data_IF_371373719393
#
_entry.id   IF_371373719393
#
_cell.length_a   1.000
_cell.length_b   1.000
_cell.length_c   1.000
_cell.angle_alpha   90.00
_cell.angle_beta   90.00
_cell.angle_gamma   90.00
#
_symmetry.space_group_name_H-M   'P 1'
#
loop_
_entity.id
_entity.type
_entity.pdbx_description
1 polymer ?
#
# COMPACT_ATOMS: atom_id res chain seq x y z
N UNK A 1 -3.81 62.10 -46.24
CA UNK A 1 -2.77 61.54 -47.01
C UNK A 1 -2.13 60.52 -46.71
N UNK A 2 -2.28 58.95 -46.86
CA UNK A 2 -2.01 58.19 -46.18
C UNK A 2 -0.57 57.72 -46.42
N UNK A 3 0.06 57.39 -45.42
CA UNK A 3 0.73 56.16 -44.60
C UNK A 3 1.32 56.29 -43.47
N UNK A 4 0.91 55.53 -41.78
CA UNK A 4 2.09 54.11 -42.19
C UNK A 4 3.03 53.93 -41.82
N UNK A 5 3.84 53.40 -40.64
CA UNK A 5 3.22 52.00 -39.98
C UNK A 5 4.03 51.44 -38.59
N UNK A 6 4.00 51.43 -37.75
CA UNK A 6 4.59 50.53 -36.72
C UNK A 6 5.30 51.67 -35.66
N UNK A 7 5.63 51.28 -34.41
CA UNK A 7 5.30 49.85 -34.14
C UNK A 7 4.74 49.90 -32.37
N UNK A 8 3.24 49.37 -32.24
CA UNK A 8 2.77 49.05 -31.06
C UNK A 8 3.79 47.69 -30.37
N UNK A 9 4.74 47.85 -29.40
CA UNK A 9 5.66 46.64 -28.20
C UNK A 9 4.31 46.34 -27.72
N UNK A 10 4.31 45.16 -27.93
CA UNK A 10 3.16 44.14 -27.75
C UNK A 10 3.57 43.56 -26.49
N UNK A 11 2.46 43.47 -25.35
CA UNK A 11 2.98 43.26 -24.20
C UNK A 11 2.26 41.97 -24.10
N UNK A 12 1.96 41.41 -25.33
CA UNK A 12 2.06 39.56 -24.70
C UNK A 12 3.19 38.86 -24.73
N UNK A 13 3.62 37.91 -23.80
CA UNK A 13 4.37 37.40 -23.59
C UNK A 13 4.09 36.67 -22.30
N UNK A 14 3.36 36.92 -21.40
CA UNK A 14 3.03 36.75 -19.67
C UNK A 14 2.15 35.38 -19.33
N UNK A 15 1.53 34.84 -20.07
CA UNK A 15 -0.02 34.15 -20.03
C UNK A 15 0.39 32.75 -20.19
N UNK A 16 1.55 32.09 -20.44
CA UNK A 16 1.65 30.83 -21.22
C UNK A 16 2.96 29.94 -19.88
N UNK A 17 3.64 31.16 -19.73
CA UNK A 17 4.74 30.21 -18.71
C UNK A 17 3.83 30.05 -16.97
N UNK A 18 3.37 31.16 -16.80
CA UNK A 18 2.64 31.22 -15.38
C UNK A 18 1.83 29.12 -15.33
N UNK A 19 1.15 29.39 -16.53
CA UNK A 19 0.20 27.69 -16.49
C UNK A 19 1.34 26.48 -16.26
N UNK A 20 2.16 26.49 -16.83
CA UNK A 20 3.37 26.16 -17.48
C UNK A 20 3.96 25.64 -15.83
N UNK A 21 5.02 27.08 -14.68
CA UNK A 21 4.70 26.77 -13.34
C UNK A 21 3.97 26.49 -12.49
N UNK A 22 2.96 26.42 -12.59
CA UNK A 22 1.54 26.26 -12.01
C UNK A 22 1.41 24.34 -11.88
N UNK A 23 1.32 24.09 -13.40
CA UNK A 23 1.12 22.42 -13.60
C UNK A 23 2.51 22.43 -13.29
N UNK A 24 3.89 23.09 -13.09
CA UNK A 24 4.96 22.08 -12.63
C UNK A 24 4.99 22.31 -11.28
N UNK A 25 4.64 23.12 -10.79
CA UNK A 25 4.34 23.00 -8.79
C UNK A 25 3.65 22.55 -8.40
N UNK A 26 2.42 21.96 -8.84
CA UNK A 26 1.39 20.93 -8.83
C UNK A 26 1.76 19.41 -8.90
N UNK A 27 2.66 19.11 -9.92
CA UNK A 27 3.06 18.02 -10.31
C UNK A 27 3.90 17.61 -9.18
N UNK A 28 5.20 18.45 -8.67
CA UNK A 28 6.01 18.43 -7.47
C UNK A 28 5.39 18.55 -6.35
N UNK A 29 4.85 19.03 -6.06
CA UNK A 29 3.69 19.16 -4.57
C UNK A 29 2.96 17.53 -4.31
N UNK A 30 2.52 16.77 -5.40
CA UNK A 30 1.66 15.50 -5.95
C UNK A 30 2.76 14.31 -5.86
N UNK A 31 3.94 14.96 -6.43
CA UNK A 31 5.05 13.76 -6.31
C UNK A 31 6.00 13.81 -4.59
N UNK A 32 5.88 14.80 -4.38
CA UNK A 32 6.37 14.85 -2.73
C UNK A 32 5.21 14.39 -2.01
N UNK A 33 3.99 14.38 -1.93
CA UNK A 33 3.30 13.63 -1.24
C UNK A 33 3.48 12.60 -1.43
N UNK A 34 3.55 11.87 -2.69
CA UNK A 34 3.25 10.76 -2.91
C UNK A 34 4.76 10.34 -2.25
N UNK A 35 5.90 10.34 -2.43
CA UNK A 35 6.94 10.00 -2.07
C UNK A 35 6.97 9.87 -0.57
N UNK A 36 6.41 10.92 0.16
CA UNK A 36 5.70 11.06 1.33
C UNK A 36 5.37 10.04 2.09
N UNK A 37 4.06 9.93 1.00
CA UNK A 37 3.17 8.09 1.45
C UNK A 37 3.86 7.26 1.01
N UNK A 38 4.85 6.97 0.50
CA UNK A 38 5.77 5.97 0.22
C UNK A 38 6.13 5.78 1.53
N UNK A 39 6.94 6.78 1.79
CA UNK A 39 8.21 6.60 3.04
C UNK A 39 7.52 6.55 3.89
N UNK A 40 6.13 6.96 4.23
CA UNK A 40 5.12 6.17 5.72
C UNK A 40 4.91 4.46 5.43
N UNK A 41 4.52 4.26 4.17
CA UNK A 41 4.37 3.14 3.83
C UNK A 41 5.03 2.34 4.32
N UNK A 42 6.44 2.64 2.96
CA UNK A 42 7.80 1.78 3.72
C UNK A 42 8.14 1.93 5.37
N UNK A 43 8.06 2.72 6.00
CA UNK A 43 8.24 2.77 7.99
C UNK A 43 6.93 2.28 8.63
N UNK A 44 5.78 1.59 8.10
CA UNK A 44 5.30 0.30 8.58
C UNK A 44 5.85 -0.75 8.39
N UNK A 45 6.48 -0.87 7.21
CA UNK A 45 7.05 -2.42 6.85
C UNK A 45 8.11 -2.60 7.45
N UNK A 46 8.70 -1.68 7.82
CA UNK A 46 10.15 -1.49 8.04
C UNK A 46 9.77 -1.23 10.22
N UNK A 47 8.80 -1.20 10.39
CA UNK A 47 8.85 -1.21 12.01
C UNK A 47 9.16 -2.84 12.38
N UNK A 48 10.03 -2.69 13.37
CA UNK A 48 10.52 -3.86 14.54
C UNK A 48 8.68 -4.41 14.73
N UNK A 49 9.06 -5.87 14.79
CA UNK A 49 7.86 -6.48 15.32
C UNK A 49 8.02 -6.58 16.98
N UNK A 50 7.90 -5.20 17.66
CA UNK A 50 7.82 -4.91 19.06
C UNK A 50 7.60 -6.09 20.21
N UNK A 51 6.26 -6.83 20.02
CA UNK A 51 6.01 -7.95 20.14
C UNK A 51 5.78 -9.29 19.52
N UNK A 52 7.12 -9.91 19.03
CA UNK A 52 7.24 -10.94 18.63
C UNK A 52 6.76 -11.93 19.85
N UNK A 53 5.21 -11.90 20.05
CA UNK A 53 4.18 -13.16 20.90
C UNK A 53 3.83 -14.09 19.97
N UNK A 54 4.50 -15.33 19.91
CA UNK A 54 4.33 -16.07 19.25
C UNK A 54 2.59 -16.97 19.41
N UNK A 55 1.64 -16.69 18.58
CA UNK A 55 0.62 -16.68 18.27
C UNK A 55 -0.17 -18.33 18.74
N UNK A 56 -1.11 -18.84 19.11
CA UNK A 56 -1.14 -20.19 19.88
C UNK A 56 -2.79 -20.08 18.64
N UNK A 57 -2.99 -21.46 18.83
CA UNK A 57 -4.14 -21.96 17.95
C UNK A 57 -5.38 -21.38 18.48
N UNK A 58 -5.49 -21.06 19.56
CA UNK A 58 -6.65 -19.94 20.48
C UNK A 58 -6.81 -18.81 20.07
N UNK A 59 -5.60 -17.92 19.44
CA UNK A 59 -5.46 -17.02 19.36
C UNK A 59 -6.40 -17.02 17.69
N UNK A 60 -6.17 -17.32 16.95
CA UNK A 60 -6.34 -17.78 15.89
C UNK A 60 -7.67 -18.00 15.81
N UNK A 61 -8.22 -19.07 16.91
CA UNK A 61 -10.00 -19.29 16.44
C UNK A 61 -10.89 -18.01 17.80
N UNK A 62 -10.29 -17.67 18.48
CA UNK A 62 -10.60 -16.59 19.87
C UNK A 62 -10.48 -15.27 19.28
N UNK A 63 -9.56 -14.95 18.61
CA UNK A 63 -8.63 -13.53 18.80
C UNK A 63 -8.64 -12.69 17.73
N UNK A 64 -8.32 -13.70 16.53
CA UNK A 64 -8.13 -12.95 15.27
C UNK A 64 -9.11 -12.16 14.74
N UNK A 65 -10.58 -13.04 14.64
CA UNK A 65 -12.26 -12.83 14.33
C UNK A 65 -12.45 -11.62 14.59
N UNK A 66 -12.20 -11.05 15.96
CA UNK A 66 -12.69 -10.20 16.66
C UNK A 66 -11.90 -8.67 16.46
N UNK A 67 -11.01 -8.68 15.54
CA UNK A 67 -10.11 -7.68 15.12
C UNK A 67 -11.10 -6.81 13.94
N UNK A 68 -11.18 -5.21 13.72
CA UNK A 68 -11.91 -4.30 13.02
C UNK A 68 -10.41 -4.60 11.64
N UNK A 69 -10.92 -4.01 10.61
CA UNK A 69 -9.62 -3.56 9.36
C UNK A 69 -8.83 -3.17 9.64
N UNK A 70 -8.37 -2.51 10.43
CA UNK A 70 -7.22 -1.76 11.22
C UNK A 70 -6.50 -2.32 12.02
N UNK A 71 -6.94 -2.69 12.85
CA UNK A 71 -6.07 -3.79 13.76
C UNK A 71 -6.03 -5.22 13.00
N UNK A 72 -6.73 -5.85 12.19
CA UNK A 72 -6.25 -6.45 11.03
C UNK A 72 -4.90 -6.47 10.24
N UNK A 73 -5.11 -5.16 9.34
CA UNK A 73 -4.37 -4.42 8.51
C UNK A 73 -3.08 -4.53 9.46
N UNK A 74 -2.84 -3.53 10.57
CA UNK A 74 -1.89 -3.50 11.06
C UNK A 74 -1.01 -4.61 11.90
N UNK A 75 -1.62 -5.73 12.09
CA UNK A 75 -1.21 -7.31 12.50
C UNK A 75 -0.34 -7.92 11.88
N UNK A 76 -1.37 -8.35 10.67
CA UNK A 76 -1.11 -9.17 9.18
C UNK A 76 -0.68 -8.21 8.14
N UNK A 77 -0.43 -6.70 8.63
CA UNK A 77 1.08 -6.19 7.50
C UNK A 77 -0.57 -6.39 6.03
N UNK A 78 -1.37 -6.77 6.10
CA UNK A 78 -1.78 -7.00 4.87
C UNK A 78 -3.75 -6.63 5.54
N UNK A 79 -4.68 -6.37 4.41
CA UNK A 79 -5.96 -6.51 4.53
C UNK A 79 -6.55 -8.27 4.52
N UNK A 80 -7.89 -8.35 5.19
CA UNK A 80 -8.28 -9.75 5.67
C UNK A 80 -8.77 -10.41 3.92
N UNK A 81 -8.92 -9.75 2.84
CA UNK A 81 -9.52 -10.46 1.75
C UNK A 81 -7.97 -10.92 0.71
N UNK A 82 -7.03 -9.72 1.16
CA UNK A 82 -5.62 -10.14 0.60
C UNK A 82 -4.93 -11.42 1.37
N UNK A 83 -5.39 -11.57 2.31
CA UNK A 83 -4.50 -12.51 3.25
C UNK A 83 -5.43 -13.94 2.64
N UNK A 84 -6.94 -13.80 2.78
CA UNK A 84 -7.45 -14.75 2.43
C UNK A 84 -7.31 -15.56 0.52
N UNK A 85 -6.79 -14.47 -0.43
CA UNK A 85 -6.50 -14.76 -1.38
C UNK A 85 -5.56 -15.41 -1.55
N UNK A 86 -4.57 -15.00 -0.97
CA UNK A 86 -3.23 -15.75 -0.37
C UNK A 86 -2.76 -17.18 0.18
N UNK A 87 -4.07 -17.23 0.90
CA UNK A 87 -4.28 -18.61 1.56
C UNK A 87 -4.69 -19.32 0.46
N UNK A 88 -5.83 -19.20 0.24
CA UNK A 88 -6.44 -20.10 -0.36
C UNK A 88 -5.67 -20.35 -2.11
N UNK A 89 -5.02 -19.62 -2.73
CA UNK A 89 -3.30 -19.47 -3.62
C UNK A 89 -2.26 -20.87 -3.37
N UNK A 90 -2.44 -20.68 -2.07
CA UNK A 90 -0.93 -21.76 -1.41
C UNK A 90 -1.82 -22.53 -0.74
N UNK A 91 -3.12 -23.22 -0.54
CA UNK A 91 -3.87 -24.22 -0.28
C UNK A 91 -4.28 -24.87 -1.68
N UNK A 92 -3.70 -24.22 -2.92
CA UNK A 92 -4.35 -24.97 -3.82
C UNK A 92 -3.04 -25.94 -4.55
N UNK A 93 -2.16 -25.42 -4.36
CA UNK A 93 -0.74 -26.54 -4.12
C UNK A 93 -0.82 -28.07 -3.55
N UNK A 94 -0.03 -28.82 -4.03
CA UNK A 94 -0.48 -30.32 -3.70
C UNK A 94 0.36 -31.01 -2.18
N UNK A 95 1.43 -29.80 -2.28
CA UNK A 95 2.18 -30.18 -0.83
C UNK A 95 1.35 -29.82 0.23
N UNK A 96 -0.15 -29.19 -0.11
CA UNK A 96 -0.52 -28.41 1.14
C UNK A 96 -1.83 -29.46 1.36
N UNK A 97 -2.37 -30.31 0.34
CA UNK A 97 -3.39 -30.74 0.26
C UNK A 97 -2.69 -32.53 0.73
N UNK A 98 -1.99 -32.85 1.04
CA UNK A 98 -1.28 -34.32 1.34
C UNK A 98 -1.93 -34.82 2.80
N UNK A 99 -3.02 -35.93 2.39
CA UNK A 99 -3.68 -36.72 3.39
C UNK A 99 -2.43 -37.84 4.20
N UNK A 100 -0.98 -37.13 4.16
CA UNK A 100 -0.20 -37.98 4.55
C UNK A 100 -0.34 -38.03 5.93
N UNK A 101 0.90 -39.07 6.87
CA UNK A 101 0.19 -39.74 8.23
C UNK A 101 0.72 -38.57 9.22
N UNK A 102 0.97 -37.22 8.99
CA UNK A 102 1.45 -36.64 10.07
C UNK A 102 0.38 -35.14 9.39
N UNK A 103 -0.50 -34.51 10.18
CA UNK A 103 -1.12 -33.46 10.13
C UNK A 103 -0.12 -32.23 10.19
N UNK A 104 -0.58 -31.08 9.41
CA UNK A 104 0.09 -30.35 9.05
C UNK A 104 -1.22 -28.66 9.86
N UNK A 105 -0.53 -27.65 10.51
CA UNK A 105 -1.80 -26.96 10.55
C UNK A 105 -2.05 -26.17 9.01
N UNK A 106 -3.43 -25.83 9.21
CA UNK A 106 -3.92 -25.29 7.97
C UNK A 106 -3.36 -24.08 7.10
N UNK A 107 -3.06 -23.61 5.62
CA UNK A 107 -2.73 -22.51 5.40
C UNK A 107 -2.64 -21.26 5.76
N UNK A 108 -3.81 -21.06 5.83
CA UNK A 108 -4.73 -19.18 6.72
C UNK A 108 -3.45 -19.66 8.28
N UNK A 109 -3.68 -20.89 9.29
CA UNK A 109 -3.12 -20.80 10.24
C UNK A 109 -1.10 -20.79 10.19
N UNK A 110 -0.45 -21.40 9.66
CA UNK A 110 0.62 -21.08 9.25
C UNK A 110 0.88 -19.75 9.12
N UNK A 111 -0.07 -19.44 7.78
CA UNK A 111 0.54 -17.95 7.53
C UNK A 111 0.22 -16.95 8.39
N UNK A 112 -0.91 -16.99 9.59
CA UNK A 112 -1.03 -16.10 10.31
C UNK A 112 0.03 -16.18 11.62
N UNK A 113 0.50 -17.68 11.67
CA UNK A 113 1.83 -17.38 12.89
C UNK A 113 3.03 -16.74 12.23
N UNK A 114 3.26 -16.97 10.75
CA UNK A 114 4.44 -16.07 9.95
C UNK A 114 4.50 -14.52 9.96
N UNK A 115 3.09 -13.97 9.98
CA UNK A 115 2.89 -12.53 9.50
C UNK A 115 2.79 -11.71 10.99
N UNK A 116 2.15 -12.55 12.48
CA UNK A 116 2.51 -11.90 13.20
C UNK A 116 3.30 -11.93 14.11
#
# INVERSE_FOLDING_TARGET
MINFIKSSQIFEDSNNESNNFEEQFEAKESKLISLRLYSLLDSYYLESRKYNIAKSQEWWHSILPKYDDIRFKKIMRMDSQSFQNLATKIGTYSIFQSTGNKQQASVELQLAIFFT
#
